data_IF_424217780592
#
_entry.id   IF_424217780592
#
_cell.length_a   1.000
_cell.length_b   1.000
_cell.length_c   1.000
_cell.angle_alpha   90.00
_cell.angle_beta   90.00
_cell.angle_gamma   90.00
#
_symmetry.space_group_name_H-M   'P 1'
#
loop_
_entity.id
_entity.type
_entity.pdbx_description
1 polymer ?
#
# COMPACT_ATOMS: atom_id res chain seq x y z
N UNK A 1 5.16 -0.69 46.03
CA UNK A 1 4.01 -0.37 44.97
C UNK A 1 4.79 -0.44 43.93
N UNK A 2 4.47 -2.02 43.23
CA UNK A 2 5.65 -1.82 41.80
C UNK A 2 4.95 -1.15 40.63
N UNK A 3 5.37 -0.11 40.02
CA UNK A 3 4.80 0.29 39.04
C UNK A 3 5.61 -0.21 37.78
N UNK A 4 4.75 -1.33 37.25
CA UNK A 4 5.40 -1.88 36.12
C UNK A 4 5.12 -0.54 34.82
N UNK A 5 6.30 -0.16 34.81
CA UNK A 5 5.94 1.09 33.74
C UNK A 5 5.76 -0.34 31.93
N UNK A 6 4.85 -0.57 31.56
CA UNK A 6 4.56 -1.42 30.26
C UNK A 6 5.01 -0.17 29.17
N UNK A 7 6.43 -0.39 28.48
CA UNK A 7 6.64 0.25 27.44
C UNK A 7 5.81 0.31 26.59
N UNK A 8 5.15 1.61 26.57
CA UNK A 8 4.55 1.64 25.23
C UNK A 8 5.57 2.18 24.01
N UNK A 9 5.58 1.26 23.34
CA UNK A 9 5.96 0.69 22.31
C UNK A 9 4.55 1.00 20.90
N UNK A 10 5.01 1.44 19.94
CA UNK A 10 3.76 1.58 18.55
C UNK A 10 3.09 0.20 19.08
N UNK A 11 1.73 0.26 19.24
CA UNK A 11 1.07 -1.01 19.13
C UNK A 11 1.33 -1.93 17.50
N UNK A 12 1.28 -3.15 17.47
CA UNK A 12 1.89 -4.05 16.82
C UNK A 12 0.27 -4.15 16.13
N UNK A 13 0.01 -3.52 15.81
CA UNK A 13 -1.75 -3.75 14.74
C UNK A 13 -1.55 -4.36 14.27
N UNK A 14 -2.10 -5.51 13.68
CA UNK A 14 -2.03 -6.21 12.14
C UNK A 14 -0.78 -6.61 11.54
N UNK A 15 -1.00 -6.61 10.05
CA UNK A 15 0.19 -6.97 9.13
C UNK A 15 0.64 -5.35 8.90
N UNK A 16 2.05 -4.99 9.13
CA UNK A 16 2.09 -3.91 9.36
C UNK A 16 2.95 -3.98 7.89
N UNK A 17 2.62 -2.85 6.98
CA UNK A 17 2.91 -2.64 5.32
C UNK A 17 4.67 -2.68 5.79
N UNK A 18 5.55 -2.99 5.51
CA UNK A 18 6.46 -3.11 5.82
C UNK A 18 7.17 -2.97 4.42
N UNK A 19 6.96 -3.69 3.56
CA UNK A 19 7.52 -3.96 2.25
C UNK A 19 7.22 -2.61 1.31
N UNK A 20 8.02 -2.45 0.64
CA UNK A 20 8.46 -1.11 -0.36
C UNK A 20 8.48 -1.87 -1.96
N UNK A 21 7.71 -1.48 -2.82
CA UNK A 21 7.84 -2.29 -3.88
C UNK A 21 8.29 -0.77 -4.94
N UNK A 22 9.19 -0.62 -5.47
CA UNK A 22 10.08 -0.05 -6.38
C UNK A 22 10.47 -0.49 -7.59
N UNK A 23 10.02 0.26 -8.56
CA UNK A 23 9.76 -0.55 -9.95
C UNK A 23 9.72 1.10 -11.04
N UNK A 24 10.60 0.92 -11.99
CA UNK A 24 10.59 1.63 -13.00
C UNK A 24 9.70 1.72 -13.94
N UNK A 25 8.60 2.26 -14.45
CA UNK A 25 7.63 1.95 -15.27
C UNK A 25 8.21 3.10 -16.37
N UNK A 26 7.52 2.93 -17.74
CA UNK A 26 7.34 3.46 -18.87
C UNK A 26 6.51 5.08 -18.61
N UNK A 27 7.08 5.93 -19.85
CA UNK A 27 6.13 7.68 -19.26
C UNK A 27 4.40 7.00 -19.77
N UNK A 28 4.58 6.11 -20.69
CA UNK A 28 3.07 6.15 -20.98
C UNK A 28 2.02 5.48 -20.02
N UNK A 29 3.07 4.30 -19.44
CA UNK A 29 2.23 3.66 -18.50
C UNK A 29 2.22 4.55 -17.26
N UNK A 30 2.79 5.47 -16.71
CA UNK A 30 2.43 6.31 -15.91
C UNK A 30 1.40 7.43 -16.44
N UNK A 31 1.30 7.68 -17.44
CA UNK A 31 0.26 8.29 -17.64
C UNK A 31 -1.22 7.94 -17.43
N UNK A 32 -1.51 6.67 -18.30
CA UNK A 32 -2.78 5.64 -18.14
C UNK A 32 -3.17 5.50 -16.57
N UNK A 33 -1.91 4.92 -15.46
CA UNK A 33 -2.25 4.81 -14.08
C UNK A 33 -2.80 6.44 -13.68
N UNK A 34 -2.41 7.56 -13.79
CA UNK A 34 -2.60 9.19 -13.53
C UNK A 34 -4.13 9.03 -13.78
N UNK A 35 -4.49 9.15 -15.19
CA UNK A 35 -5.82 8.53 -15.31
C UNK A 35 -6.85 8.16 -15.01
N UNK A 36 -6.38 6.36 -14.63
CA UNK A 36 -6.84 5.70 -14.10
C UNK A 36 -7.37 6.22 -12.62
N UNK A 37 -6.13 6.44 -11.70
CA UNK A 37 -6.11 6.95 -10.34
C UNK A 37 -7.07 8.41 -10.05
N UNK A 38 -7.16 9.52 -10.86
CA UNK A 38 -8.10 10.36 -11.65
C UNK A 38 -9.37 10.08 -11.17
N UNK A 39 -10.03 9.14 -12.43
CA UNK A 39 -11.09 8.83 -12.65
C UNK A 39 -11.73 7.70 -11.32
N UNK A 40 -11.14 7.02 -10.60
CA UNK A 40 -11.63 6.53 -9.35
C UNK A 40 -10.97 7.08 -8.09
N UNK A 41 -10.30 8.36 -8.47
CA UNK A 41 -10.19 9.11 -7.21
C UNK A 41 -9.31 8.38 -6.16
N UNK A 42 -8.49 7.69 -6.50
CA UNK A 42 -7.63 6.57 -5.97
C UNK A 42 -6.02 6.82 -5.69
N UNK A 43 -5.04 6.56 -4.40
CA UNK A 43 -4.07 6.77 -4.47
C UNK A 43 -3.05 6.25 -5.37
N UNK A 44 -2.12 6.19 -5.40
CA UNK A 44 -1.25 5.41 -6.66
C UNK A 44 -0.68 4.06 -5.91
N UNK A 45 -0.53 4.10 -4.90
CA UNK A 45 0.07 3.46 -3.76
C UNK A 45 -1.30 2.54 -3.72
N UNK A 46 -2.73 2.78 -3.43
CA UNK A 46 -4.38 2.40 -3.70
C UNK A 46 -4.25 1.23 -4.77
N UNK A 47 -3.72 2.11 -6.08
CA UNK A 47 -3.87 1.06 -7.48
C UNK A 47 -2.90 0.36 -7.31
N UNK A 48 -1.58 0.04 -7.21
CA UNK A 48 -0.83 -1.34 -6.85
C UNK A 48 -1.37 -1.99 -6.61
N UNK A 49 -1.53 -1.55 -4.85
CA UNK A 49 -2.14 -3.32 -4.47
C UNK A 49 -3.03 -3.29 -4.79
N UNK A 50 -4.27 -2.53 -5.19
CA UNK A 50 -5.51 -3.35 -6.16
C UNK A 50 -5.32 -4.40 -7.40
N UNK A 51 -3.83 -3.34 -8.13
CA UNK A 51 -3.80 -4.12 -9.29
C UNK A 51 -3.12 -5.44 -8.94
N UNK A 52 -2.49 -5.83 -7.86
CA UNK A 52 -1.56 -7.16 -7.58
C UNK A 52 -2.70 -7.94 -7.09
N UNK A 53 -3.81 -7.43 -6.18
CA UNK A 53 -4.35 -8.23 -5.60
C UNK A 53 -5.94 -8.74 -6.92
N UNK A 54 -5.98 -8.22 -7.66
CA UNK A 54 -6.63 -8.34 -8.29
C UNK A 54 -6.06 -9.45 -9.63
N UNK A 55 -4.60 -9.26 -10.01
CA UNK A 55 -4.08 -10.18 -10.84
C UNK A 55 -3.86 -11.21 -9.98
N UNK A 56 -3.53 -11.23 -8.59
CA UNK A 56 -3.61 -12.41 -7.82
C UNK A 56 -4.78 -13.03 -7.17
N UNK A 57 -5.98 -12.54 -7.27
CA UNK A 57 -7.62 -13.38 -7.47
C UNK A 57 -7.95 -13.66 -9.10
N UNK A 58 -7.64 -13.36 -9.54
CA UNK A 58 -7.90 -13.90 -10.79
C UNK A 58 -7.75 -15.43 -10.69
N UNK A 59 -8.32 -16.31 -10.49
CA UNK A 59 -8.21 -17.67 -10.34
C UNK A 59 -9.36 -18.49 -11.49
#
# INVERSE_FOLDING_TARGET
>A
MEATKKKMGRPVIGKPKTVEIKTRIDEDLEKKVKIYCEEKKITRSDFLRNAINRELNKK
#
